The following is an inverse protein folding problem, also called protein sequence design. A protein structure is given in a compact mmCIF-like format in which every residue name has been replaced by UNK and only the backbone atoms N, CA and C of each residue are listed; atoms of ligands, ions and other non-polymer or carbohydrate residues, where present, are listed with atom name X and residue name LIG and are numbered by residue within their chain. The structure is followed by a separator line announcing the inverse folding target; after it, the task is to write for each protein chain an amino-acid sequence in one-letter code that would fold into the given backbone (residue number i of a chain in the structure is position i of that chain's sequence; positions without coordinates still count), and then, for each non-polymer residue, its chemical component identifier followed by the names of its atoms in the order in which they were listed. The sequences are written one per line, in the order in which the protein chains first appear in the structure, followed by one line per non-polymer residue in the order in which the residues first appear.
data_IF_125854754637
#
_entry.id   IF_125854754637
#
_cell.length_a   1.000
_cell.length_b   1.000
_cell.length_c   1.000
_cell.angle_alpha   90.00
_cell.angle_beta   90.00
_cell.angle_gamma   90.00
#
_symmetry.space_group_name_H-M   'P 1'
#
loop_
_entity.id
_entity.type
_entity.pdbx_description
1 polymer ?
#
# COMPACT_ATOMS: atom_id res chain seq x y z
N UNK A 1 -17.07 16.61 -18.47
CA UNK A 1 -15.56 16.46 -18.81
C UNK A 1 -15.11 15.50 -17.42
N UNK A 2 -15.57 14.33 -17.51
CA UNK A 2 -14.70 13.67 -16.09
C UNK A 2 -13.21 13.37 -15.73
N UNK A 3 -13.44 13.94 -14.78
CA UNK A 3 -11.75 14.06 -14.40
C UNK A 3 -11.26 12.72 -13.89
N UNK A 4 -11.06 11.84 -15.15
CA UNK A 4 -9.77 10.45 -14.78
C UNK A 4 -9.04 10.88 -13.32
N UNK A 5 -9.37 10.16 -12.49
CA UNK A 5 -8.57 10.48 -11.09
C UNK A 5 -7.30 9.32 -11.53
N UNK A 6 -6.08 9.91 -11.91
CA UNK A 6 -5.41 9.71 -12.69
C UNK A 6 -4.71 8.75 -11.28
N UNK A 7 -4.79 7.25 -11.71
CA UNK A 7 -4.57 6.35 -10.39
C UNK A 7 -3.03 6.42 -10.31
N UNK A 8 -2.14 6.95 -9.22
CA UNK A 8 -1.03 7.08 -9.34
C UNK A 8 -0.36 5.74 -9.41
N UNK A 9 0.58 6.22 -10.43
CA UNK A 9 1.58 5.44 -11.41
C UNK A 9 2.61 5.45 -10.53
N UNK A 10 2.83 4.15 -9.59
CA UNK A 10 4.64 3.44 -9.27
C UNK A 10 5.38 3.77 -10.29
N UNK A 11 6.31 4.38 -9.59
CA UNK A 11 7.53 4.69 -10.19
C UNK A 11 8.70 3.86 -9.35
N UNK A 12 9.70 3.56 -10.48
CA UNK A 12 11.02 3.01 -9.56
C UNK A 12 11.55 4.73 -8.86
N UNK A 13 12.52 4.22 -7.79
CA UNK A 13 12.82 5.56 -6.84
C UNK A 13 11.51 6.35 -6.03
N UNK A 14 10.31 5.89 -6.06
CA UNK A 14 9.81 6.29 -5.40
C UNK A 14 9.95 5.99 -4.09
N UNK A 15 9.55 6.93 -2.74
CA UNK A 15 9.96 6.69 -1.72
C UNK A 15 8.45 6.69 -0.92
N UNK A 16 8.57 5.79 0.56
CA UNK A 16 7.22 5.66 1.08
C UNK A 16 6.39 5.06 0.81
N UNK A 17 6.40 3.92 -0.57
CA UNK A 17 5.43 2.84 -0.23
C UNK A 17 5.35 1.71 0.83
N UNK A 18 3.84 1.72 0.99
CA UNK A 18 3.30 1.15 1.97
C UNK A 18 2.92 -0.56 2.02
N UNK A 19 3.74 -1.23 2.67
CA UNK A 19 3.72 -2.52 2.47
C UNK A 19 2.94 -3.32 3.86
N UNK A 20 1.90 -2.94 4.04
CA UNK A 20 1.31 -3.80 5.48
C UNK A 20 1.63 -2.32 6.35
N UNK A 21 2.78 -2.69 7.44
CA UNK A 21 2.93 -1.73 8.24
C UNK A 21 4.37 -1.36 7.72
N UNK A 22 4.93 -1.89 6.88
CA UNK A 22 6.32 -1.84 6.41
C UNK A 22 6.14 -0.81 5.27
N UNK A 23 7.66 0.40 5.44
CA UNK A 23 7.84 0.94 4.27
C UNK A 23 8.92 0.96 3.56
N UNK A 24 9.07 1.63 2.29
CA UNK A 24 10.41 1.58 2.04
C UNK A 24 10.28 2.45 0.43
N UNK A 25 11.44 1.74 -0.49
CA UNK A 25 11.48 2.72 -1.61
C UNK A 25 11.40 1.54 -2.84
N UNK A 26 10.79 1.94 -4.27
CA UNK A 26 10.93 1.28 -5.41
C UNK A 26 11.86 1.42 -5.79
N UNK A 27 12.41 -0.39 -6.39
CA UNK A 27 13.83 -0.56 -6.84
C UNK A 27 13.84 -0.88 -8.12
N UNK A 28 12.59 -1.71 -8.42
CA UNK A 28 12.71 -2.13 -9.86
C UNK A 28 10.88 -2.44 -9.70
N UNK A 29 10.87 -2.29 -11.23
CA UNK A 29 9.11 -2.49 -11.57
C UNK A 29 9.64 -3.49 -12.77
N UNK A 30 9.09 -4.71 -12.82
CA UNK A 30 9.43 -5.58 -14.20
C UNK A 30 9.02 -7.01 -14.38
N UNK A 31 9.18 -7.84 -15.20
CA UNK A 31 9.06 -9.10 -14.94
C UNK A 31 10.22 -9.84 -14.38
N UNK A 32 9.83 -11.16 -14.16
CA UNK A 32 11.12 -11.36 -13.44
C UNK A 32 11.05 -13.13 -14.12
N UNK A 33 12.03 -13.47 -13.93
CA UNK A 33 12.30 -15.15 -14.07
C UNK A 33 11.24 -15.86 -13.07
N UNK A 34 11.19 -15.74 -11.88
CA UNK A 34 10.60 -16.85 -10.76
C UNK A 34 9.16 -16.24 -10.97
N UNK A 35 8.59 -15.51 -11.69
CA UNK A 35 7.23 -16.05 -12.01
C UNK A 35 6.29 -14.69 -13.00
N UNK A 36 5.27 -14.86 -13.65
CA UNK A 36 4.74 -14.17 -14.64
C UNK A 36 4.15 -12.96 -14.02
N UNK A 37 3.75 -12.57 -14.83
CA UNK A 37 3.45 -10.53 -14.72
C UNK A 37 4.29 -9.76 -14.35
N UNK A 38 4.06 -8.19 -14.08
CA UNK A 38 4.74 -7.72 -13.47
C UNK A 38 4.84 -7.24 -11.81
N UNK A 39 6.40 -7.25 -11.78
CA UNK A 39 6.86 -7.20 -10.44
C UNK A 39 7.20 -6.14 -9.48
N UNK A 40 6.93 -5.68 -8.50
CA UNK A 40 8.09 -4.34 -7.92
C UNK A 40 9.00 -5.14 -6.73
N UNK A 41 9.82 -4.55 -7.30
CA UNK A 41 10.98 -4.74 -6.23
C UNK A 41 11.14 -3.99 -5.61
N UNK A 42 11.36 -3.90 -4.10
CA UNK A 42 11.26 -2.70 -3.22
C UNK A 42 12.28 -3.19 -1.53
N UNK A 43 13.23 -2.18 -1.79
CA UNK A 43 14.19 -1.93 -0.51
C UNK A 43 13.25 -1.31 0.35
N UNK A 44 13.13 -1.78 1.55
CA UNK A 44 12.77 -1.65 2.71
C UNK A 44 13.50 -0.53 3.91
N UNK A 45 12.90 0.22 4.54
CA UNK A 45 13.46 1.05 5.55
C UNK A 45 14.10 0.25 6.81
N UNK A 46 13.37 -1.29 6.97
CA UNK A 46 13.92 -1.37 8.16
C UNK A 46 14.45 -3.43 7.44
N UNK A 47 15.28 -4.18 8.06
CA UNK A 47 15.65 -5.78 7.56
C UNK A 47 14.21 -6.73 8.17
N UNK A 48 13.13 -5.96 7.38
CA UNK A 48 12.37 -7.34 7.45
C UNK A 48 11.37 -7.47 6.19
N UNK A 49 12.59 -7.80 5.20
CA UNK A 49 12.54 -8.14 3.98
C UNK A 49 12.64 -9.83 3.87
N UNK A 50 13.50 -10.42 2.89
CA UNK A 50 14.08 -11.68 2.86
C UNK A 50 14.92 -11.55 1.84
N UNK A 51 15.52 -10.66 1.08
CA UNK A 51 16.60 -10.71 -0.04
C UNK A 51 17.58 -9.78 -0.17
N UNK A 52 18.16 -9.28 -0.81
CA UNK A 52 19.38 -8.35 -1.33
C UNK A 52 19.05 -7.43 -2.31
N UNK A 53 17.91 -7.94 -3.01
CA UNK A 53 17.82 -7.66 -4.84
C UNK A 53 18.32 -8.98 -5.57
N UNK A 54 18.61 -9.84 -4.81
CA UNK A 54 18.36 -11.07 -5.83
C UNK A 54 17.62 -12.27 -5.20
N UNK A 55 16.84 -13.03 -6.55
CA UNK A 55 15.92 -14.01 -6.19
C UNK A 55 16.17 -15.00 -6.97
N UNK A 56 16.22 -16.41 -7.15
CA UNK A 56 16.42 -16.78 -8.48
C UNK A 56 17.65 -16.95 -8.75
N UNK A 57 18.77 -16.96 -8.09
CA UNK A 57 19.86 -16.59 -9.10
C UNK A 57 20.15 -15.75 -10.06
N UNK A 58 19.19 -14.50 -10.10
CA UNK A 58 18.99 -13.17 -11.29
C UNK A 58 18.75 -12.07 -9.78
N UNK A 59 19.68 -11.08 -10.15
CA UNK A 59 19.63 -9.81 -9.51
C UNK A 59 19.03 -8.63 -10.31
N UNK A 60 17.99 -8.08 -9.75
CA UNK A 60 17.19 -7.20 -10.23
C UNK A 60 17.23 -6.00 -9.81
N UNK A 61 17.92 -5.89 -8.65
CA UNK A 61 18.16 -4.61 -7.63
C UNK A 61 18.98 -5.38 -6.49
N UNK A 62 19.67 -3.85 -6.03
CA UNK A 62 20.91 -4.05 -4.75
C UNK A 62 20.15 -3.34 -3.67
N UNK A 63 20.25 -4.23 -2.72
CA UNK A 63 20.07 -3.54 -1.24
C UNK A 63 20.84 -3.76 -0.14
N UNK A 64 20.72 -3.34 1.54
CA UNK A 64 21.52 -4.28 2.15
C UNK A 64 20.33 -5.89 2.16
N UNK A 65 21.12 -6.68 2.82
CA UNK A 65 20.45 -8.21 3.15
C UNK A 65 19.60 -8.18 4.43
N UNK A 66 18.37 -8.53 3.97
CA UNK A 66 17.24 -8.64 4.64
C UNK A 66 16.38 -7.52 4.21
N UNK A 67 16.29 -6.35 3.51
CA UNK A 67 15.56 -5.89 2.79
C UNK A 67 14.72 -5.74 1.52
N UNK A 68 15.18 -6.66 0.94
CA UNK A 68 14.48 -6.75 -0.70
C UNK A 68 13.25 -7.17 -0.07
N UNK A 69 12.03 -7.22 -0.93
CA UNK A 69 10.97 -7.94 -1.12
C UNK A 69 10.29 -7.55 -2.68
N UNK A 70 9.57 -8.51 -2.81
CA UNK A 70 9.44 -8.38 -3.94
C UNK A 70 7.30 -8.92 -3.89
N UNK A 71 6.97 -8.10 -4.31
CA UNK A 71 5.51 -7.78 -4.79
C UNK A 71 4.83 -8.16 -6.24
N UNK A 72 3.88 -8.39 -6.21
CA UNK A 72 3.45 -8.58 -7.68
C UNK A 72 2.07 -6.88 -7.55
N UNK A 73 2.64 -5.95 -9.31
CA UNK A 73 1.86 -4.93 -9.23
C UNK A 73 0.59 -4.48 -8.27
N UNK A 74 -0.36 -5.55 -8.61
CA UNK A 74 -1.58 -5.53 -7.80
C UNK A 74 -1.87 -5.39 -6.35
N UNK A 75 -0.41 -5.72 -5.63
CA UNK A 75 -0.47 -5.83 -4.33
C UNK A 75 0.48 -4.11 -3.41
N UNK A 76 0.67 -3.64 -4.77
CA UNK A 76 1.49 -2.34 -4.13
C UNK A 76 0.69 -0.82 -4.34
N UNK A 77 0.31 -0.57 -3.19
CA UNK A 77 -0.58 0.74 -2.97
C UNK A 77 -0.01 1.52 -2.80
N UNK A 78 -0.07 2.98 -3.77
CA UNK A 78 0.85 4.07 -3.75
C UNK A 78 0.71 4.34 -2.30
N UNK A 79 1.96 5.41 -2.29
CA UNK A 79 1.58 6.17 -0.65
C UNK A 79 1.00 7.34 -0.97
N UNK A 80 -0.36 7.56 -0.48
CA UNK A 80 -0.91 8.09 -0.28
C UNK A 80 -1.16 8.58 1.30
N UNK A 81 -0.11 9.15 1.85
CA UNK A 81 0.05 9.07 3.28
C UNK A 81 -0.85 9.78 3.37
N UNK A 82 -1.57 8.90 4.70
CA UNK A 82 -2.90 9.20 5.53
C UNK A 82 -4.30 9.90 4.93
N UNK A 83 -4.49 10.06 3.70
CA UNK A 83 -5.26 10.93 2.96
C UNK A 83 -6.31 10.22 2.19
N UNK A 84 -5.54 9.12 1.14
CA UNK A 84 -6.54 8.36 0.45
C UNK A 84 -7.33 6.99 1.37
N UNK A 85 -6.52 6.51 2.55
CA UNK A 85 -7.60 6.05 3.77
C UNK A 85 -8.46 6.79 4.60
N UNK A 86 -8.29 8.00 4.68
CA UNK A 86 -9.31 8.63 5.37
C UNK A 86 -10.67 9.45 4.35
N UNK A 87 -10.11 9.37 3.09
CA UNK A 87 -11.33 9.47 1.95
C UNK A 87 -12.45 8.39 1.96
N UNK A 88 -11.85 6.92 1.84
CA UNK A 88 -12.61 5.95 1.79
C UNK A 88 -13.10 5.97 3.16
N UNK A 89 -12.59 5.70 4.36
CA UNK A 89 -13.04 5.67 5.76
C UNK A 89 -13.97 6.40 5.93
N UNK A 90 -13.74 8.21 5.82
CA UNK A 90 -14.94 9.21 5.62
C UNK A 90 -16.01 8.93 4.80
N UNK A 91 -15.76 8.12 3.63
CA UNK A 91 -16.49 7.68 2.89
C UNK A 91 -17.91 6.33 3.49
N UNK A 92 -17.11 5.33 3.89
CA UNK A 92 -17.78 4.63 4.99
C UNK A 92 -18.62 5.05 6.07
N UNK A 93 -17.51 5.99 6.57
CA UNK A 93 -18.43 6.48 8.16
C UNK A 93 -19.87 7.45 8.41
N UNK A 94 -19.52 8.17 6.87
CA UNK A 94 -20.83 8.68 6.53
C UNK A 94 -22.24 8.03 6.43
N UNK A 95 -22.02 6.83 5.62
CA UNK A 95 -23.25 5.65 5.79
C UNK A 95 -23.61 5.33 7.27
N UNK A 96 -22.64 5.56 8.19
CA UNK A 96 -23.06 4.70 9.37
C UNK A 96 -23.78 5.55 10.18
N UNK A 97 -23.53 6.76 10.35
CA UNK A 97 -23.60 8.25 11.57
C UNK A 97 -25.04 8.50 11.33
N UNK A 98 -25.94 7.54 10.53
CA UNK A 98 -26.94 8.18 10.92
C UNK A 98 -28.28 7.44 11.45
N UNK A 99 -27.84 6.37 11.60
CA UNK A 99 -27.99 4.71 12.28
C UNK A 99 -27.85 4.85 13.98
N UNK A 100 -26.88 5.43 14.40
CA UNK A 100 -26.70 5.00 15.71
C UNK A 100 -26.56 6.30 16.89
N UNK A 101 -26.88 7.49 16.52
CA UNK A 101 -26.87 8.44 17.46
C UNK A 101 -28.61 8.77 17.65
N UNK A 102 -29.49 8.00 17.23
CA UNK A 102 -31.09 8.51 17.28
C UNK A 102 -31.79 7.24 18.33
N UNK A 103 -30.66 6.25 19.08
CA UNK A 103 -31.22 5.11 19.73
C UNK A 103 -30.66 5.41 21.24
N UNK A 104 -29.52 5.64 21.19
CA UNK A 104 -28.75 6.54 22.03
C UNK A 104 -29.90 7.53 23.19
N UNK A 105 -29.94 8.60 22.52
CA UNK A 105 -30.82 9.74 23.08
C UNK A 105 -32.03 9.20 23.69
N UNK A 106 -32.76 8.15 22.75
CA UNK A 106 -34.14 7.66 23.10
C UNK A 106 -34.25 7.24 24.57
N UNK A 107 -32.99 6.36 24.95
CA UNK A 107 -32.94 5.37 25.75
C UNK A 107 -32.74 5.99 27.30
N UNK A 108 -32.50 7.43 27.29
CA UNK A 108 -32.43 8.23 28.56
C UNK A 108 -33.04 8.96 29.22
N UNK A 109 -34.37 9.25 28.07
CA UNK A 109 -35.41 10.27 28.34
C UNK A 109 -36.30 9.90 29.09
N UNK A 110 -36.97 8.64 29.46
CA UNK A 110 -37.53 7.80 29.92
C UNK A 110 -36.94 7.31 31.30
N UNK A 111 -37.09 7.72 32.50
CA UNK A 111 -37.99 7.51 33.90
C UNK A 111 -37.44 8.81 34.74
#
# INVERSE_FOLDING_TARGET
PGRTMAGQAIAVGQKGVILGKRKGTVRFIGTTAFGPGEWVGIELDKPTGTHDGLANGHRYFTCPPGHGVYVQRQGVLPSTSWQAAASQIQSLLRGRKDRQETDYKRAFQTW
#
